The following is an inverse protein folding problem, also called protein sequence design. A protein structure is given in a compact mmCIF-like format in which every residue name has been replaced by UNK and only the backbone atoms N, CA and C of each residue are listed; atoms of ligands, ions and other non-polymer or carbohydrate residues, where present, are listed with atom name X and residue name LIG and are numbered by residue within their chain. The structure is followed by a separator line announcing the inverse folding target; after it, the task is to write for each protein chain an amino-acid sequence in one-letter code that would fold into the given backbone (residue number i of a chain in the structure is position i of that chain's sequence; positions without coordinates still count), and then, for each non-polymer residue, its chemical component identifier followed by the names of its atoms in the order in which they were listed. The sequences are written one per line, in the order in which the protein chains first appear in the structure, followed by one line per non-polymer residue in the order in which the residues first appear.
data_IF_112115803507
#
_entry.id   IF_112115803507
#
_cell.length_a   1.000
_cell.length_b   1.000
_cell.length_c   1.000
_cell.angle_alpha   90.00
_cell.angle_beta   90.00
_cell.angle_gamma   90.00
#
_symmetry.space_group_name_H-M   'P 1'
#
loop_
_entity.id
_entity.type
_entity.pdbx_description
1 polymer ?
#
# COMPACT_ATOMS: atom_id res chain seq x y z
N UNK A 1 -19.24 1.37 -16.95
CA UNK A 1 -19.52 2.95 -17.15
C UNK A 1 -20.64 2.91 -15.84
N UNK A 2 -19.79 3.56 -14.58
CA UNK A 2 -20.27 4.20 -13.77
C UNK A 2 -19.27 4.78 -12.97
N UNK A 3 -18.99 6.11 -13.27
CA UNK A 3 -18.19 7.38 -13.05
C UNK A 3 -18.62 8.05 -11.58
N UNK A 4 -17.87 9.05 -10.94
CA UNK A 4 -18.20 9.64 -9.90
C UNK A 4 -18.01 8.82 -8.68
N UNK A 5 -17.14 9.19 -7.76
CA UNK A 5 -16.94 9.26 -6.41
C UNK A 5 -15.36 9.46 -6.05
N UNK A 6 -14.85 10.60 -6.82
CA UNK A 6 -13.71 11.17 -6.04
C UNK A 6 -13.75 12.65 -6.43
N UNK A 7 -14.52 13.33 -5.42
CA UNK A 7 -14.29 14.60 -4.98
C UNK A 7 -14.77 15.06 -3.30
N UNK A 8 -13.86 14.46 -2.72
CA UNK A 8 -13.91 14.61 -1.19
C UNK A 8 -13.21 16.28 -0.98
N UNK A 9 -13.40 17.17 -1.30
CA UNK A 9 -12.71 18.49 -0.55
C UNK A 9 -12.40 18.54 0.38
N UNK A 10 -11.20 18.58 1.01
CA UNK A 10 -11.15 18.85 2.74
C UNK A 10 -10.83 20.34 2.45
N UNK A 11 -11.71 21.09 3.49
CA UNK A 11 -10.69 22.72 3.43
C UNK A 11 -9.43 22.63 4.63
N UNK A 12 -8.59 23.09 4.07
CA UNK A 12 -7.75 23.35 5.75
C UNK A 12 -7.93 25.15 6.25
N UNK A 13 -7.33 25.26 7.35
CA UNK A 13 -7.78 26.58 7.96
C UNK A 13 -7.21 27.64 7.56
N UNK A 14 -6.32 27.50 5.98
CA UNK A 14 -5.50 28.55 5.46
C UNK A 14 -5.75 29.23 4.19
N UNK A 15 -7.26 28.00 4.13
CA UNK A 15 -8.62 28.19 2.63
C UNK A 15 -8.04 28.07 1.59
N UNK A 16 -6.83 27.34 1.76
CA UNK A 16 -6.52 26.42 0.16
C UNK A 16 -7.07 25.10 0.33
N UNK A 17 -7.71 25.06 -0.85
CA UNK A 17 -8.64 23.50 -1.37
C UNK A 17 -7.58 22.85 -1.58
N UNK A 18 -7.25 21.51 -0.61
CA UNK A 18 -6.74 20.21 -0.91
C UNK A 18 -7.21 18.85 -1.45
N UNK A 19 -6.82 18.41 -2.55
CA UNK A 19 -7.26 17.92 -3.84
C UNK A 19 -6.89 16.46 -3.59
N UNK A 20 -7.03 15.39 -3.55
CA UNK A 20 -6.36 14.09 -3.60
C UNK A 20 -5.98 14.24 -5.40
N UNK A 21 -4.61 13.73 -5.60
CA UNK A 21 -3.89 13.20 -6.85
C UNK A 21 -3.93 11.75 -7.20
N UNK A 22 -4.44 11.68 -8.28
CA UNK A 22 -4.20 10.11 -8.65
C UNK A 22 -3.78 9.83 -10.28
N UNK A 23 -2.97 8.48 -9.84
CA UNK A 23 -1.85 8.10 -11.67
C UNK A 23 -1.69 6.82 -11.75
N UNK A 24 -1.31 6.61 -12.45
CA UNK A 24 -0.96 4.90 -13.25
C UNK A 24 0.29 4.48 -13.26
N UNK A 25 0.89 5.87 -12.84
CA UNK A 25 2.53 5.71 -12.61
C UNK A 25 2.92 6.15 -11.37
N UNK A 26 3.64 5.44 -10.74
CA UNK A 26 4.77 5.46 -9.65
C UNK A 26 5.07 7.06 -8.67
N UNK A 27 5.80 7.58 -9.63
CA UNK A 27 5.63 8.98 -9.69
C UNK A 27 4.62 9.81 -8.96
N UNK A 28 3.50 9.74 -9.21
CA UNK A 28 2.30 10.63 -8.64
C UNK A 28 2.50 10.27 -7.06
N UNK A 29 3.21 9.62 -6.16
CA UNK A 29 3.41 9.15 -5.17
C UNK A 29 4.23 10.50 -4.15
N UNK A 30 5.33 11.14 -5.30
CA UNK A 30 5.69 12.23 -5.11
C UNK A 30 5.28 13.60 -4.60
N UNK A 31 3.83 13.81 -5.26
CA UNK A 31 2.77 14.59 -5.14
C UNK A 31 2.29 14.95 -3.38
N UNK A 32 2.63 14.10 -2.59
CA UNK A 32 2.08 14.17 -1.07
C UNK A 32 3.33 15.52 -0.91
N UNK A 33 4.16 15.86 -1.67
CA UNK A 33 5.21 17.71 -0.94
C UNK A 33 4.84 18.35 -1.74
N UNK A 34 3.49 18.42 -2.22
CA UNK A 34 2.73 19.46 -2.85
C UNK A 34 2.18 19.97 -1.62
N UNK A 35 1.63 21.70 -1.39
CA UNK A 35 0.87 22.32 -0.46
C UNK A 35 -0.40 21.81 -0.61
N UNK A 36 -1.29 21.81 -1.93
CA UNK A 36 -2.65 21.15 -2.36
C UNK A 36 -2.74 20.12 -2.90
N UNK A 37 -1.76 18.74 -2.29
CA UNK A 37 -2.13 17.86 -2.23
C UNK A 37 -2.64 17.22 -0.45
N UNK A 38 -3.84 16.40 -0.45
CA UNK A 38 -3.77 15.63 0.49
C UNK A 38 -3.80 14.22 0.97
N UNK A 39 -3.63 13.57 -0.70
CA UNK A 39 -3.59 12.26 -0.88
C UNK A 39 -2.94 12.20 -2.33
N UNK A 40 -1.72 11.38 -2.27
CA UNK A 40 -1.55 10.98 -3.56
C UNK A 40 -1.80 9.24 -3.81
N UNK A 41 -2.11 9.49 -4.92
CA UNK A 41 -2.85 7.58 -5.21
C UNK A 41 -2.14 7.02 -6.24
N UNK A 42 -1.46 6.32 -6.31
CA UNK A 42 -0.90 5.40 -7.47
C UNK A 42 -1.97 4.16 -7.47
N UNK A 43 -2.39 4.38 -9.14
CA UNK A 43 -3.44 3.36 -8.98
C UNK A 43 -2.45 1.92 -10.26
N UNK A 44 -1.81 1.35 -9.45
CA UNK A 44 -1.36 0.02 -9.99
C UNK A 44 -2.24 -1.38 -10.45
N UNK A 45 -1.95 -1.46 -11.56
CA UNK A 45 -2.73 -3.50 -11.75
C UNK A 45 -2.10 -4.27 -11.29
N UNK A 46 -2.22 -4.85 -10.45
CA UNK A 46 -1.20 -5.99 -9.86
C UNK A 46 -1.68 -7.11 -10.81
N UNK A 47 -0.54 -8.33 -10.88
CA UNK A 47 -0.77 -9.22 -11.88
C UNK A 47 -1.68 -10.76 -11.54
N UNK A 48 -2.18 -11.10 -12.61
CA UNK A 48 -3.02 -12.07 -12.15
C UNK A 48 -2.63 -13.33 -11.44
N UNK A 49 -1.12 -13.63 -11.90
CA UNK A 49 -0.79 -14.56 -10.58
C UNK A 49 -0.41 -13.96 -9.36
N UNK A 50 -0.37 -12.64 -8.66
CA UNK A 50 -0.21 -12.15 -7.59
C UNK A 50 -1.61 -12.27 -6.77
N UNK A 51 -2.64 -11.65 -7.79
CA UNK A 51 -4.27 -11.63 -7.48
C UNK A 51 -4.89 -13.14 -6.92
N UNK A 52 -4.37 -14.52 -7.46
CA UNK A 52 -4.45 -15.67 -7.37
C UNK A 52 -4.11 -16.27 -6.09
N UNK A 53 -2.05 -16.12 -5.89
CA UNK A 53 -1.59 -16.58 -4.46
C UNK A 53 -2.31 -15.44 -3.51
N UNK A 54 -2.81 -14.36 -3.66
CA UNK A 54 -3.10 -13.53 -2.42
C UNK A 54 -4.61 -13.91 -1.97
N UNK A 55 -5.58 -14.21 -3.25
CA UNK A 55 -6.80 -15.51 -2.57
C UNK A 55 -6.34 -16.53 -1.96
N UNK A 56 -5.55 -17.16 -2.58
CA UNK A 56 -5.61 -18.83 -1.98
C UNK A 56 -4.67 -18.45 -0.63
N UNK A 57 -3.87 -17.66 -0.32
CA UNK A 57 -3.06 -17.09 1.01
C UNK A 57 -4.27 -17.30 1.81
N UNK A 58 -4.89 -15.98 1.87
CA UNK A 58 -6.65 -15.39 2.49
C UNK A 58 -7.31 -17.02 2.85
N UNK A 59 -7.62 -17.68 2.02
CA UNK A 59 -8.51 -18.60 2.41
C UNK A 59 -7.56 -19.86 3.05
N UNK A 60 -6.88 -19.93 3.27
CA UNK A 60 -5.96 -20.67 4.47
C UNK A 60 -4.94 -20.12 5.66
N UNK A 61 -5.41 -18.92 5.61
CA UNK A 61 -4.64 -17.79 6.47
C UNK A 61 -5.12 -16.53 6.89
N UNK A 62 -6.73 -17.03 7.32
CA UNK A 62 -8.11 -15.65 7.76
C UNK A 62 -7.68 -15.08 9.14
N UNK A 63 -6.69 -15.45 9.94
CA UNK A 63 -6.44 -14.56 10.95
C UNK A 63 -5.01 -14.15 10.47
N UNK A 64 -4.35 -13.67 9.88
CA UNK A 64 -3.16 -13.53 9.78
C UNK A 64 -2.87 -12.06 10.26
N UNK A 65 -1.96 -11.66 10.67
CA UNK A 65 -1.47 -10.43 11.16
C UNK A 65 -0.13 -10.60 11.55
N UNK A 66 0.70 -9.46 11.02
CA UNK A 66 1.60 -9.35 11.53
C UNK A 66 2.18 -7.88 11.40
N UNK A 67 3.20 -7.44 12.32
CA UNK A 67 3.83 -5.89 11.87
C UNK A 67 5.55 -6.14 12.19
N UNK A 68 6.10 -5.62 11.17
CA UNK A 68 7.30 -5.68 11.09
C UNK A 68 7.95 -4.34 10.78
N UNK A 69 9.24 -3.95 11.38
CA UNK A 69 10.20 -3.19 11.26
C UNK A 69 11.08 -3.56 10.20
N UNK A 70 10.97 -2.81 8.77
CA UNK A 70 11.75 -3.60 7.50
C UNK A 70 12.39 -2.27 7.24
N UNK A 71 14.05 -2.10 6.26
CA UNK A 71 14.69 -1.67 5.92
C UNK A 71 14.30 -2.40 3.80
N UNK A 72 15.02 -1.28 3.26
CA UNK A 72 14.68 -1.95 1.74
C UNK A 72 15.83 -2.95 1.55
N UNK A 73 16.86 -2.98 2.39
CA UNK A 73 17.45 -4.71 2.32
C UNK A 73 17.34 -5.72 2.96
N UNK A 74 16.47 -5.34 4.17
CA UNK A 74 15.62 -6.40 4.83
C UNK A 74 14.16 -7.05 4.51
N UNK A 75 13.90 -5.90 3.84
CA UNK A 75 11.99 -6.00 3.50
C UNK A 75 12.31 -7.43 3.04
N UNK A 76 12.80 -8.03 1.67
CA UNK A 76 12.65 -9.36 1.23
C UNK A 76 12.66 -10.76 2.18
N UNK A 77 13.81 -10.46 2.54
CA UNK A 77 13.86 -11.51 3.47
C UNK A 77 13.30 -11.85 4.37
N UNK A 78 12.72 -10.51 5.38
CA UNK A 78 11.81 -10.64 6.29
C UNK A 78 10.34 -11.00 5.78
N UNK A 79 9.99 -10.50 4.82
CA UNK A 79 8.62 -10.83 4.22
C UNK A 79 8.53 -12.56 3.79
N UNK A 80 10.05 -13.07 3.05
CA UNK A 80 9.49 -14.40 3.50
C UNK A 80 9.92 -15.47 4.64
N UNK A 81 10.35 -14.90 5.18
CA UNK A 81 10.10 -15.51 6.84
C UNK A 81 8.91 -15.83 7.30
N UNK A 82 7.87 -14.45 6.95
CA UNK A 82 6.56 -13.85 7.56
C UNK A 82 5.20 -14.54 6.58
N UNK A 83 5.65 -14.58 5.81
CA UNK A 83 4.89 -14.87 4.41
C UNK A 83 4.66 -16.24 4.04
N UNK A 84 6.15 -17.24 3.73
CA UNK A 84 6.56 -18.20 3.71
C UNK A 84 7.69 -18.21 2.31
N UNK A 85 7.89 -19.49 2.14
CA UNK A 85 9.24 -19.68 0.92
C UNK A 85 9.01 -20.15 0.22
N UNK A 86 8.00 -20.08 -0.69
CA UNK A 86 7.49 -20.77 -1.99
C UNK A 86 8.07 -19.97 -2.80
N UNK A 87 7.29 -20.77 -4.28
CA UNK A 87 8.02 -19.45 -5.35
C UNK A 87 7.48 -18.62 -5.17
N UNK A 88 5.55 -18.94 -5.08
CA UNK A 88 4.40 -17.89 -5.24
C UNK A 88 4.45 -16.65 -4.48
N UNK A 89 5.16 -17.30 -2.79
CA UNK A 89 4.96 -16.20 -1.91
C UNK A 89 6.58 -15.06 -1.84
N UNK A 90 7.34 -15.61 -3.27
CA UNK A 90 8.43 -14.02 -3.37
C UNK A 90 7.97 -12.96 -4.74
N UNK A 91 6.52 -13.85 -5.18
CA UNK A 91 6.14 -12.56 -6.26
C UNK A 91 5.58 -11.64 -5.19
N UNK A 92 4.82 -11.49 -4.25
CA UNK A 92 4.33 -10.61 -2.98
C UNK A 92 5.32 -10.08 -2.50
N UNK A 93 5.70 -11.22 -1.50
CA UNK A 93 7.54 -10.36 -1.18
C UNK A 93 8.06 -9.38 -1.86
N UNK A 94 8.28 -9.56 -3.15
CA UNK A 94 9.51 -8.79 -3.39
C UNK A 94 8.13 -7.54 -3.83
N UNK A 95 6.99 -7.53 -4.14
CA UNK A 95 6.25 -6.47 -4.53
C UNK A 95 6.29 -5.43 -3.33
N UNK A 96 5.86 -6.37 -2.42
CA UNK A 96 5.76 -5.19 -1.03
C UNK A 96 7.36 -5.00 -0.51
N UNK A 97 8.36 -5.65 -1.03
CA UNK A 97 9.86 -5.22 -0.76
C UNK A 97 10.15 -3.75 -1.71
N UNK A 98 9.61 -3.70 -3.31
CA UNK A 98 9.81 -2.73 -3.39
C UNK A 98 8.83 -1.26 -2.73
N UNK A 99 7.43 -1.76 -2.61
CA UNK A 99 6.70 -0.35 -2.04
C UNK A 99 7.58 -0.03 -0.60
N UNK A 100 8.26 -0.85 0.05
CA UNK A 100 9.18 -0.34 1.33
C UNK A 100 10.10 0.29 0.73
N UNK A 101 11.02 -0.01 -0.20
CA UNK A 101 12.32 0.16 -1.19
C UNK A 101 12.05 2.19 -1.49
N UNK A 102 10.39 1.99 -2.34
CA UNK A 102 10.17 3.41 -3.01
C UNK A 102 9.39 4.34 -1.70
N UNK A 103 8.89 3.49 -0.25
CA UNK A 103 8.84 4.76 0.37
C UNK A 103 9.81 4.91 1.38
N UNK A 104 10.80 4.16 1.49
CA UNK A 104 12.44 4.98 2.37
C UNK A 104 12.54 5.56 1.56
N UNK A 105 12.88 5.77 0.34
CA UNK A 105 13.05 6.89 -0.47
C UNK A 105 12.46 7.95 -0.55
N UNK A 106 11.15 8.16 -0.97
CA UNK A 106 9.94 9.30 -1.11
C UNK A 106 10.11 9.89 0.35
N UNK A 107 10.50 9.26 1.36
CA UNK A 107 10.37 10.08 2.74
C UNK A 107 11.75 9.87 3.53
N UNK A 108 12.83 10.33 2.77
CA UNK A 108 14.06 9.99 3.40
C UNK A 108 14.22 9.00 4.54
N UNK A 109 13.94 7.95 4.60
CA UNK A 109 13.59 6.99 6.08
C UNK A 109 14.51 5.99 5.84
N UNK A 110 15.68 5.36 6.95
CA UNK A 110 15.88 4.03 6.31
C UNK A 110 15.20 2.73 6.92
N UNK A 111 14.11 2.92 7.61
CA UNK A 111 12.93 2.13 8.45
C UNK A 111 11.70 2.06 8.41
N UNK A 112 10.98 1.37 7.86
CA UNK A 112 9.50 1.36 8.22
C UNK A 112 8.51 1.00 8.53
N UNK A 113 7.54 0.81 9.69
CA UNK A 113 6.55 0.09 9.98
C UNK A 113 5.72 -0.55 9.20
N UNK A 114 5.98 -1.88 8.64
CA UNK A 114 4.87 -2.55 8.10
C UNK A 114 3.72 -3.57 8.75
N UNK A 115 2.48 -3.58 8.68
CA UNK A 115 1.61 -3.89 9.27
C UNK A 115 0.54 -4.66 7.64
N UNK A 116 0.52 -5.94 8.28
CA UNK A 116 -0.52 -6.79 7.38
C UNK A 116 -1.14 -7.29 7.79
N UNK A 117 -2.46 -7.25 7.49
CA UNK A 117 -3.72 -8.08 8.11
C UNK A 117 -4.71 -8.63 7.20
N UNK A 118 -5.14 -9.46 7.27
CA UNK A 118 -6.34 -10.32 6.80
C UNK A 118 -7.55 -9.67 7.04
N UNK A 119 -8.20 -9.01 6.35
CA UNK A 119 -9.68 -8.49 6.77
C UNK A 119 -11.08 -9.56 6.64
N UNK A 120 -11.66 -9.67 8.03
CA UNK A 120 -12.64 -10.80 7.65
C UNK A 120 -14.05 -10.05 7.13
N UNK A 121 -13.90 -8.81 8.06
CA UNK A 121 -15.04 -7.85 7.28
C UNK A 121 -14.39 -6.64 6.82
N UNK A 122 -15.34 -5.90 6.66
CA UNK A 122 -15.12 -4.42 5.93
C UNK A 122 -15.05 -3.31 7.29
N UNK A 123 -13.60 -3.15 6.96
CA UNK A 123 -13.29 -1.55 8.36
C UNK A 123 -14.34 -0.91 8.70
N UNK A 124 -14.63 -0.38 9.84
CA UNK A 124 -15.68 0.07 10.30
C UNK A 124 -16.09 1.02 9.29
N UNK A 125 -17.65 1.27 8.86
CA UNK A 125 -17.90 2.33 7.83
C UNK A 125 -18.24 3.76 8.36
N UNK A 126 -17.54 3.95 9.40
CA UNK A 126 -17.31 5.77 9.57
C UNK A 126 -16.34 6.37 8.84
N UNK A 127 -15.48 5.82 7.95
CA UNK A 127 -14.70 6.31 7.03
C UNK A 127 -14.51 5.83 5.98
N UNK A 128 -15.15 5.92 5.10
CA UNK A 128 -15.65 5.93 3.68
C UNK A 128 -16.08 7.00 3.22
#
# INVERSE_FOLDING_TARGET
MCSAALNHETVSQDGKVRIPVAADEADVLADIYRDDCNLAIWRRTLSPALQEYVEAFLQNNVKFQVSLSLSPQSALTGLRKTLGNSAETASLAGDIAELVDMYCYLFDTKLVGLRLTALQKPMCPRFH
#
